data_IF_661015516838
#
_entry.id   IF_661015516838
#
_cell.length_a   1.000
_cell.length_b   1.000
_cell.length_c   1.000
_cell.angle_alpha   90.00
_cell.angle_beta   90.00
_cell.angle_gamma   90.00
#
_symmetry.space_group_name_H-M   'P 1'
#
loop_
_entity.id
_entity.type
_entity.pdbx_description
1 polymer ?
#
# COMPACT_ATOMS: atom_id res chain seq x y z
N UNK A 1 -18.53 20.35 13.78
CA UNK A 1 -17.17 20.63 14.44
C UNK A 1 -16.84 19.38 15.81
N UNK A 2 -16.13 18.48 16.19
CA UNK A 2 -16.53 17.84 16.93
C UNK A 2 -15.45 18.93 18.06
N UNK A 3 -15.86 19.24 19.08
CA UNK A 3 -14.97 19.79 19.87
C UNK A 3 -13.85 20.30 19.80
N UNK A 4 -12.93 21.13 20.25
CA UNK A 4 -11.66 21.39 20.40
C UNK A 4 -11.06 20.38 21.26
N UNK A 5 -11.80 20.32 22.27
CA UNK A 5 -11.14 19.42 23.40
C UNK A 5 -11.82 18.65 23.33
N UNK A 6 -11.76 17.47 21.90
CA UNK A 6 -11.91 16.18 21.94
C UNK A 6 -9.95 15.68 21.39
N UNK A 7 -9.33 15.03 22.16
CA UNK A 7 -8.19 14.60 22.02
C UNK A 7 -7.87 13.88 20.54
N UNK A 8 -7.41 14.50 19.88
CA UNK A 8 -7.06 13.68 18.35
C UNK A 8 -6.54 11.86 18.25
N UNK A 9 -6.24 11.50 19.13
CA UNK A 9 -6.62 10.19 19.38
C UNK A 9 -7.83 9.22 18.96
N UNK A 10 -9.08 9.80 19.62
CA UNK A 10 -10.47 9.90 19.83
C UNK A 10 -11.00 10.44 18.85
N UNK A 11 -10.67 11.54 17.81
CA UNK A 11 -11.13 11.89 16.71
C UNK A 11 -10.76 10.75 15.64
N UNK A 12 -9.16 10.10 15.94
CA UNK A 12 -8.95 8.97 14.84
C UNK A 12 -10.05 7.34 15.10
N UNK A 13 -9.99 7.46 16.31
CA UNK A 13 -11.26 5.98 17.12
C UNK A 13 -12.40 6.40 16.39
N UNK A 14 -12.98 7.44 16.22
CA UNK A 14 -14.21 7.87 16.07
C UNK A 14 -14.13 7.61 14.38
N UNK A 15 -12.80 8.02 13.63
CA UNK A 15 -13.25 7.82 12.31
C UNK A 15 -13.21 6.33 11.82
N UNK A 16 -12.29 5.32 12.34
CA UNK A 16 -12.06 4.07 12.41
C UNK A 16 -13.50 3.34 13.04
N UNK A 17 -14.02 3.56 13.90
CA UNK A 17 -15.63 3.18 14.28
C UNK A 17 -16.26 3.25 13.60
N UNK A 18 -16.57 4.56 12.54
CA UNK A 18 -17.34 5.24 12.01
C UNK A 18 -17.30 4.32 10.66
N UNK A 19 -16.00 4.08 10.11
CA UNK A 19 -15.73 2.92 8.99
C UNK A 19 -15.88 2.04 9.18
N UNK A 20 -15.85 0.81 10.03
CA UNK A 20 -15.98 -0.04 10.79
C UNK A 20 -17.46 0.37 10.01
N UNK A 21 -18.16 0.54 11.31
CA UNK A 21 -19.80 0.15 11.55
C UNK A 21 -20.80 0.67 10.14
N UNK A 22 -20.09 1.47 9.13
CA UNK A 22 -20.95 1.57 7.49
C UNK A 22 -20.34 0.56 7.40
N UNK A 23 -19.12 0.20 6.95
CA UNK A 23 -18.77 -0.56 6.30
C UNK A 23 -19.69 -2.37 6.59
N UNK A 24 -19.46 -2.90 7.96
CA UNK A 24 -19.73 -3.93 8.40
C UNK A 24 -21.31 -4.59 7.47
N UNK A 25 -22.24 -3.99 7.24
CA UNK A 25 -23.87 -3.92 6.78
C UNK A 25 -23.35 -4.25 5.16
N UNK A 26 -22.73 -3.63 4.45
CA UNK A 26 -21.68 -3.96 3.12
C UNK A 26 -20.79 -5.19 3.50
N UNK A 27 -20.33 -5.49 3.87
CA UNK A 27 -19.35 -6.65 4.18
C UNK A 27 -19.99 -8.20 4.52
N UNK A 28 -21.24 -8.18 5.31
CA UNK A 28 -22.19 -9.19 5.56
C UNK A 28 -22.80 -9.51 4.71
N UNK A 29 -23.78 -8.33 3.27
CA UNK A 29 -24.11 -8.56 2.43
C UNK A 29 -23.14 -9.54 1.38
N UNK A 30 -22.28 -8.77 1.18
CA UNK A 30 -21.21 -9.42 0.65
C UNK A 30 -20.62 -10.60 0.37
N UNK A 31 -20.35 -10.98 2.02
CA UNK A 31 -20.01 -12.37 2.59
C UNK A 31 -21.15 -13.67 1.79
N UNK A 32 -22.44 -12.93 2.46
CA UNK A 32 -23.58 -13.76 2.04
C UNK A 32 -23.60 -14.06 0.64
N UNK A 33 -23.44 -13.53 -0.35
CA UNK A 33 -23.38 -13.21 -1.98
C UNK A 33 -22.36 -14.44 -2.18
N UNK A 34 -21.10 -13.82 -1.79
CA UNK A 34 -19.74 -14.98 -2.15
C UNK A 34 -20.21 -16.18 -1.43
N UNK A 35 -21.21 -16.62 -0.76
CA UNK A 35 -21.07 -18.17 0.04
C UNK A 35 -20.29 -18.09 1.10
N UNK A 36 -19.36 -16.96 1.91
CA UNK A 36 -18.56 -17.27 2.49
C UNK A 36 -19.06 -16.97 4.55
N UNK A 37 -18.06 -18.19 4.94
CA UNK A 37 -18.22 -17.99 6.52
C UNK A 37 -17.05 -17.71 6.92
N UNK A 38 -16.57 -17.25 8.12
CA UNK A 38 -15.89 -17.42 9.18
C UNK A 38 -15.94 -18.49 9.78
N UNK A 39 -14.87 -19.34 10.20
CA UNK A 39 -13.62 -18.90 9.63
C UNK A 39 -12.91 -19.51 8.37
N UNK A 40 -14.08 -19.79 7.50
CA UNK A 40 -13.22 -19.86 6.40
C UNK A 40 -12.07 -18.99 5.99
N UNK A 41 -10.78 -19.52 5.06
CA UNK A 41 -10.36 -18.92 4.36
C UNK A 41 -10.85 -18.11 3.23
N UNK A 42 -9.93 -16.71 3.41
CA UNK A 42 -10.75 -15.98 2.17
C UNK A 42 -10.53 -16.29 0.92
N UNK A 43 -9.60 -16.36 0.44
CA UNK A 43 -8.95 -16.62 -0.80
C UNK A 43 -9.37 -15.68 -1.82
N UNK A 44 -9.84 -16.38 -3.28
CA UNK A 44 -10.07 -15.69 -4.35
C UNK A 44 -11.25 -14.19 -3.56
N UNK A 45 -12.09 -14.47 -2.59
CA UNK A 45 -13.22 -13.67 -1.98
C UNK A 45 -12.88 -12.98 -1.49
N UNK A 46 -11.21 -12.43 -0.60
CA UNK A 46 -10.94 -11.23 -0.37
C UNK A 46 -11.14 -10.14 -1.20
N UNK A 47 -10.39 -9.97 -2.24
CA UNK A 47 -11.12 -8.64 -3.72
C UNK A 47 -12.14 -8.38 -3.11
N UNK A 48 -13.17 -8.90 -3.60
CA UNK A 48 -14.77 -8.43 -3.41
C UNK A 48 -14.87 -7.54 -2.25
N UNK A 49 -14.73 -8.34 -0.79
CA UNK A 49 -14.50 -7.70 0.65
C UNK A 49 -13.74 -6.44 0.93
N UNK A 50 -12.51 -6.58 0.15
CA UNK A 50 -11.55 -4.97 -0.12
C UNK A 50 -12.12 -4.35 -0.53
N UNK A 51 -12.68 -4.50 -2.13
CA UNK A 51 -13.02 -3.28 -3.17
C UNK A 51 -14.17 -3.05 -1.94
N UNK A 52 -15.15 -3.64 -1.35
CA UNK A 52 -16.18 -2.83 -1.04
C UNK A 52 -16.12 -1.99 0.64
N UNK A 53 -14.83 -2.10 1.20
CA UNK A 53 -14.11 -1.14 1.99
C UNK A 53 -13.40 -0.19 1.80
N UNK A 54 -12.69 -0.41 0.30
CA UNK A 54 -11.83 1.13 -0.11
C UNK A 54 -13.10 1.85 -0.90
N UNK A 55 -14.51 1.23 -1.74
CA UNK A 55 -15.27 2.02 -2.08
C UNK A 55 -16.30 3.17 -1.46
N UNK A 56 -16.07 2.12 0.29
CA UNK A 56 -17.24 3.74 0.77
C UNK A 56 -15.65 4.49 1.76
N UNK A 57 -14.66 4.52 1.66
CA UNK A 57 -13.78 5.58 2.30
C UNK A 57 -14.11 7.21 1.75
N UNK A 58 -14.09 7.04 0.02
CA UNK A 58 -14.82 8.83 -0.39
C UNK A 58 -15.37 9.15 0.59
N UNK A 59 -16.83 8.63 0.91
CA UNK A 59 -17.94 9.50 1.35
C UNK A 59 -17.43 9.44 3.02
N UNK A 60 -16.64 8.60 3.20
CA UNK A 60 -16.44 9.21 5.04
C UNK A 60 -14.85 10.30 5.09
N UNK A 61 -14.17 10.05 4.20
CA UNK A 61 -13.68 11.09 3.94
C UNK A 61 -14.13 12.64 3.41
N UNK A 62 -15.03 12.96 2.68
CA UNK A 62 -15.84 14.00 2.57
C UNK A 62 -16.44 14.49 3.71
N UNK A 63 -17.31 13.30 4.37
CA UNK A 63 -18.07 13.69 5.54
C UNK A 63 -17.13 14.46 6.51
N UNK A 64 -15.92 13.76 7.09
CA UNK A 64 -14.71 14.58 7.60
C UNK A 64 -14.15 15.62 7.18
N UNK A 65 -14.21 15.92 6.15
CA UNK A 65 -14.14 17.07 5.84
C UNK A 65 -15.16 18.13 6.22
N UNK A 66 -16.26 17.87 6.23
CA UNK A 66 -17.16 18.71 6.52
C UNK A 66 -17.47 18.56 7.72
N UNK A 67 -16.82 17.86 8.79
CA UNK A 67 -17.08 17.78 10.64
C UNK A 67 -15.88 18.37 10.66
N UNK A 68 -14.58 18.38 10.51
CA UNK A 68 -13.23 19.25 10.60
C UNK A 68 -13.52 20.81 10.07
N UNK A 69 -14.25 20.90 8.75
CA UNK A 69 -14.05 22.31 8.24
C UNK A 69 -12.42 22.15 7.78
N UNK A 70 -12.42 21.33 7.19
CA UNK A 70 -11.05 21.40 6.21
C UNK A 70 -11.59 21.18 4.98
N UNK A 71 -10.76 20.98 3.96
CA UNK A 71 -10.29 20.64 2.37
C UNK A 71 -9.88 19.44 2.19
N UNK A 72 -9.84 18.44 0.81
CA UNK A 72 -9.47 17.64 0.87
C UNK A 72 -7.95 17.97 0.12
N UNK A 73 -7.37 19.24 0.23
CA UNK A 73 -6.43 20.07 -0.50
C UNK A 73 -5.64 20.09 0.88
N UNK A 74 -6.45 20.53 2.53
CA UNK A 74 -5.24 20.74 3.54
C UNK A 74 -4.70 19.76 4.16
N UNK A 75 -5.41 18.75 3.39
CA UNK A 75 -5.10 16.56 3.40
C UNK A 75 -3.66 16.73 2.24
N UNK A 76 -3.69 17.57 1.30
CA UNK A 76 -2.53 17.36 0.62
C UNK A 76 -2.87 16.69 -1.01
N UNK A 77 -4.39 16.65 -0.92
CA UNK A 77 -4.62 16.21 -2.49
C UNK A 77 -5.01 17.58 -3.32
N UNK A 78 -4.52 18.40 -4.18
CA UNK A 78 -4.44 18.93 -4.78
C UNK A 78 -4.88 18.64 -6.59
N UNK A 79 -5.60 19.39 -6.66
CA UNK A 79 -6.42 18.95 -8.53
C UNK A 79 -6.27 20.36 -8.89
N UNK A 80 -4.40 19.64 -9.58
CA UNK A 80 -3.50 20.51 -10.40
C UNK A 80 -2.51 19.41 -10.97
N UNK A 81 -1.99 19.72 -12.59
CA UNK A 81 -1.35 19.50 -13.44
C UNK A 81 -0.17 18.86 -12.46
N UNK A 82 0.43 19.69 -11.45
CA UNK A 82 1.70 19.46 -10.66
C UNK A 82 1.60 17.61 -10.37
N UNK A 83 0.26 17.80 -9.27
CA UNK A 83 0.62 16.85 -8.25
C UNK A 83 0.57 15.28 -9.29
N UNK A 84 -0.26 15.35 -10.40
CA UNK A 84 -0.21 14.24 -11.24
C UNK A 84 1.10 13.94 -12.17
N UNK A 85 1.97 15.10 -11.81
CA UNK A 85 3.39 15.16 -12.44
C UNK A 85 3.75 14.24 -11.06
N UNK A 86 4.09 14.76 -10.46
CA UNK A 86 4.42 14.33 -8.89
C UNK A 86 4.04 12.63 -8.76
N UNK A 87 2.54 12.30 -8.83
CA UNK A 87 2.51 10.88 -8.98
C UNK A 87 3.41 10.07 -10.20
N UNK A 88 3.30 10.29 -10.98
CA UNK A 88 4.13 9.66 -11.90
C UNK A 88 5.84 9.90 -11.96
N UNK A 89 6.28 10.93 -11.39
CA UNK A 89 6.58 10.48 -10.77
C UNK A 89 7.95 9.57 -9.67
N UNK A 90 6.72 9.95 -8.68
CA UNK A 90 6.34 8.73 -7.56
C UNK A 90 6.33 6.81 -8.05
N UNK A 91 5.52 6.97 -9.19
CA UNK A 91 5.15 5.92 -9.54
C UNK A 91 6.00 5.23 -10.67
N UNK A 92 6.94 6.30 -10.82
CA UNK A 92 8.40 6.14 -11.75
C UNK A 92 9.68 5.25 -10.50
N UNK A 93 9.77 5.95 -9.19
CA UNK A 93 10.46 5.41 -8.22
C UNK A 93 10.06 4.17 -7.70
N UNK A 94 9.00 3.92 -7.65
CA UNK A 94 8.58 2.76 -6.97
C UNK A 94 9.02 1.61 -8.27
N UNK A 95 8.45 1.90 -8.91
CA UNK A 95 8.85 0.48 -10.50
C UNK A 95 10.32 0.53 -10.27
N UNK A 96 11.07 1.42 -10.61
CA UNK A 96 12.37 1.46 -10.51
C UNK A 96 13.05 0.97 -9.36
N UNK A 97 12.66 1.43 -7.94
CA UNK A 97 13.40 1.03 -7.05
C UNK A 97 12.87 -0.79 -6.92
N UNK A 98 11.92 -1.01 -6.79
CA UNK A 98 11.64 -2.50 -7.26
C UNK A 98 12.49 -3.42 -8.19
N UNK A 99 12.53 -3.04 -8.90
CA UNK A 99 13.64 -3.54 -10.46
C UNK A 99 15.19 -3.39 -9.86
N UNK A 100 15.15 -2.42 -9.07
CA UNK A 100 17.00 -2.88 -8.34
C UNK A 100 16.75 -3.72 -7.85
N UNK A 101 15.55 -4.13 -6.68
CA UNK A 101 15.87 -4.60 -5.71
C UNK A 101 15.93 -6.55 -6.35
N UNK A 102 14.83 -6.52 -6.77
CA UNK A 102 14.94 -7.69 -7.62
C UNK A 102 15.77 -8.18 -8.48
N UNK A 103 16.49 -7.13 -9.58
CA UNK A 103 17.94 -7.03 -10.53
C UNK A 103 18.66 -7.39 -9.29
N UNK A 104 18.97 -6.74 -8.26
CA UNK A 104 20.46 -7.26 -7.19
C UNK A 104 20.07 -8.84 -6.60
N UNK A 105 18.65 -9.19 -5.98
CA UNK A 105 18.76 -10.37 -5.59
C UNK A 105 19.30 -11.46 -6.40
N UNK A 106 18.77 -11.53 -7.98
CA UNK A 106 18.90 -12.53 -9.16
C UNK A 106 20.47 -12.50 -9.62
N UNK A 107 21.03 -10.99 -9.60
CA UNK A 107 22.54 -10.72 -9.95
C UNK A 107 23.34 -12.02 -8.60
N UNK A 108 22.75 -11.70 -7.49
CA UNK A 108 23.38 -12.30 -6.05
C UNK A 108 23.13 -13.66 -6.21
N UNK A 109 21.79 -13.86 -6.88
CA UNK A 109 21.52 -15.46 -7.18
C UNK A 109 20.70 -16.04 -5.57
N UNK A 110 20.34 -14.67 -5.54
CA UNK A 110 19.07 -15.10 -4.00
C UNK A 110 17.82 -15.33 -4.32
N UNK A 111 17.31 -15.02 -5.61
CA UNK A 111 15.96 -15.48 -6.01
C UNK A 111 16.44 -15.82 -7.57
N UNK A 112 15.71 -16.80 -7.94
CA UNK A 112 15.66 -17.19 -9.81
C UNK A 112 14.38 -16.85 -10.57
N UNK A 113 14.53 -16.24 -11.69
CA UNK A 113 13.66 -16.79 -12.29
C UNK A 113 12.55 -17.90 -12.51
N UNK A 114 11.07 -18.15 -12.46
CA UNK A 114 10.47 -19.09 -12.36
C UNK A 114 10.02 -19.15 -13.98
N UNK A 115 10.71 -19.99 -14.65
CA UNK A 115 10.08 -20.50 -16.15
C UNK A 115 8.64 -20.87 -15.90
N UNK A 116 7.47 -20.08 -16.01
CA UNK A 116 6.26 -21.01 -16.26
C UNK A 116 6.08 -22.30 -16.84
N UNK A 117 6.17 -23.39 -16.86
CA UNK A 117 6.01 -24.65 -17.21
C UNK A 117 4.81 -24.52 -16.80
N UNK A 118 3.66 -24.25 -17.92
CA UNK A 118 2.35 -24.16 -17.73
C UNK A 118 2.08 -26.09 -18.57
N UNK A 119 1.89 -27.32 -18.09
CA UNK A 119 1.99 -28.18 -18.09
C UNK A 119 0.27 -27.85 -18.86
N UNK A 120 0.32 -27.93 -19.93
CA UNK A 120 -1.14 -28.35 -20.66
C UNK A 120 -0.86 -29.74 -21.75
N UNK A 121 -1.65 -30.84 -21.25
CA UNK A 121 -1.16 -32.17 -22.06
C UNK A 121 -1.07 -32.16 -24.13
N UNK A 122 -1.28 -30.86 -24.38
CA UNK A 122 -1.45 -30.94 -25.77
C UNK A 122 -0.02 -29.79 -26.63
N UNK A 123 0.83 -28.81 -25.80
CA UNK A 123 1.61 -28.20 -26.41
C UNK A 123 2.36 -27.22 -25.37
N UNK A 124 3.93 -27.38 -25.46
CA UNK A 124 5.10 -26.98 -24.63
C UNK A 124 4.95 -25.09 -25.13
N UNK A 125 3.75 -24.39 -24.89
CA UNK A 125 3.90 -23.19 -24.75
C UNK A 125 4.81 -22.52 -23.94
N UNK A 126 6.14 -21.86 -24.27
CA UNK A 126 6.82 -21.72 -23.40
C UNK A 126 6.18 -19.93 -23.17
N UNK A 127 5.56 -19.95 -21.89
CA UNK A 127 5.08 -18.16 -21.93
C UNK A 127 6.08 -17.61 -21.42
N UNK A 128 6.35 -16.65 -22.31
CA UNK A 128 7.70 -15.58 -22.50
C UNK A 128 7.28 -14.37 -21.21
N UNK A 129 7.82 -14.55 -19.92
CA UNK A 129 7.56 -13.73 -18.78
C UNK A 129 6.68 -12.09 -19.05
N UNK A 130 7.69 -11.57 -20.25
CA UNK A 130 7.32 -10.35 -20.80
C UNK A 130 5.78 -10.42 -21.48
N UNK A 131 5.64 -11.60 -21.82
CA UNK A 131 4.11 -11.12 -22.57
C UNK A 131 2.73 -11.15 -21.22
N UNK A 132 3.36 -11.61 -20.10
CA UNK A 132 2.00 -11.21 -19.22
C UNK A 132 2.16 -10.38 -18.55
N UNK A 133 3.60 -9.34 -19.08
CA UNK A 133 3.54 -8.43 -18.11
C UNK A 133 2.54 -7.01 -18.86
N UNK A 134 2.82 -7.62 -20.40
CA UNK A 134 1.73 -6.70 -21.64
C UNK A 134 0.33 -7.32 -22.11
N UNK A 135 -0.53 -7.73 -20.77
CA UNK A 135 -1.50 -8.27 -20.72
C UNK A 135 -2.50 -7.25 -20.29
N UNK A 136 -3.86 -6.89 -20.66
CA UNK A 136 -4.40 -6.12 -20.58
C UNK A 136 -5.28 -6.12 -18.91
N UNK A 137 -4.88 -7.45 -18.34
CA UNK A 137 -4.81 -7.43 -17.01
C UNK A 137 -3.95 -6.60 -16.13
N UNK A 138 -2.82 -6.07 -16.59
CA UNK A 138 -1.54 -5.59 -15.65
C UNK A 138 -2.21 -4.12 -15.63
N UNK A 139 -3.09 -3.39 -16.59
CA UNK A 139 -3.62 -2.09 -16.67
C UNK A 139 -4.76 -1.89 -15.83
N UNK A 140 -5.48 -3.40 -15.38
CA UNK A 140 -6.47 -3.09 -14.31
C UNK A 140 -5.57 -3.48 -12.91
N UNK A 141 -4.47 -4.29 -12.83
CA UNK A 141 -3.69 -4.18 -11.61
C UNK A 141 -3.14 -2.97 -10.92
N UNK A 142 -2.94 -2.11 -12.62
CA UNK A 142 -2.32 -0.77 -12.00
C UNK A 142 -4.06 -0.07 -11.80
N UNK A 143 -4.33 0.40 -12.31
CA UNK A 143 -5.75 0.91 -11.85
C UNK A 143 -5.73 0.72 -10.26
N UNK A 144 -6.10 -0.40 -9.69
CA UNK A 144 -6.66 -0.55 -8.62
C UNK A 144 -5.79 -0.39 -7.84
N UNK A 145 -4.32 -0.49 -8.16
CA UNK A 145 -3.04 -0.04 -7.29
C UNK A 145 -3.10 1.37 -7.07
N UNK A 146 -3.58 2.50 -8.73
CA UNK A 146 -3.34 3.64 -7.99
C UNK A 146 -5.19 4.14 -7.30
N UNK A 147 -5.97 3.13 -7.33
CA UNK A 147 -7.41 3.56 -6.31
C UNK A 147 -6.76 3.39 -4.68
N UNK A 148 -5.93 2.01 -4.76
CA UNK A 148 -5.98 1.46 -3.29
C UNK A 148 -4.37 2.81 -2.71
N UNK A 149 -3.85 3.06 -3.39
CA UNK A 149 -2.73 3.92 -2.73
C UNK A 149 -3.21 5.42 -2.75
N UNK A 150 -3.95 5.67 -3.25
CA UNK A 150 -4.91 7.31 -3.32
C UNK A 150 -5.51 7.07 -2.00
N UNK A 151 -6.58 6.07 -2.13
CA UNK A 151 -7.29 6.14 -0.76
C UNK A 151 -6.29 6.09 0.52
N UNK A 152 -5.50 5.17 0.35
CA UNK A 152 -4.74 4.97 1.66
C UNK A 152 -3.61 5.86 1.78
N UNK A 153 -3.30 6.41 0.85
CA UNK A 153 -2.48 8.05 1.51
C UNK A 153 -3.30 9.21 1.66
N UNK A 154 -4.85 9.19 1.05
CA UNK A 154 -5.65 10.16 1.49
C UNK A 154 -5.73 10.68 3.06
N UNK A 155 -6.13 8.69 3.57
CA UNK A 155 -6.37 8.68 5.29
C UNK A 155 -5.02 8.33 5.79
N UNK A 156 -4.18 7.71 5.64
CA UNK A 156 -2.53 7.61 6.25
C UNK A 156 -1.89 8.76 6.06
N UNK A 157 -1.88 9.57 5.06
CA UNK A 157 -0.46 10.69 5.33
C UNK A 157 -1.77 12.14 5.04
N UNK A 158 -2.90 12.14 4.86
CA UNK A 158 -3.72 13.52 4.44
C UNK A 158 -4.24 13.45 5.99
N UNK A 159 -5.41 12.33 5.92
CA UNK A 159 -6.78 12.84 7.34
C UNK A 159 -6.36 12.48 8.51
N UNK A 160 -4.94 11.31 8.74
CA UNK A 160 -4.70 11.31 10.07
C UNK A 160 -3.97 12.05 10.53
N UNK A 161 -3.14 12.27 9.97
CA UNK A 161 -1.71 13.05 10.32
C UNK A 161 -2.32 14.89 10.43
N UNK A 162 -3.04 15.15 9.91
CA UNK A 162 -4.05 16.50 10.01
C UNK A 162 -4.97 16.57 11.15
N UNK A 163 -5.69 15.04 11.83
CA UNK A 163 -6.07 15.13 13.24
C UNK A 163 -5.18 15.40 14.37
N UNK A 164 -3.86 14.28 14.19
CA UNK A 164 -3.36 13.92 15.31
C UNK A 164 -2.06 15.11 15.29
N UNK A 165 -2.02 16.19 14.18
CA UNK A 165 -1.17 17.42 14.45
C UNK A 165 -1.78 18.21 15.10
N UNK A 166 -3.09 18.24 16.13
CA UNK A 166 -3.92 18.75 16.98
C UNK A 166 -3.46 18.96 18.38
N UNK A 167 -2.67 17.74 18.79
CA UNK A 167 -2.36 17.11 20.11
C UNK A 167 -0.87 17.14 20.09
N UNK A 168 -0.44 16.75 18.54
CA UNK A 168 1.62 16.11 18.67
C UNK A 168 1.70 16.76 17.45
N UNK A 169 3.45 16.41 17.06
CA UNK A 169 4.56 17.19 16.58
C UNK A 169 3.99 16.64 15.40
N UNK A 170 4.75 16.90 14.00
CA UNK A 170 4.49 15.77 12.93
C UNK A 170 5.25 14.91 12.76
N UNK A 171 6.44 14.93 13.34
CA UNK A 171 7.28 13.62 13.36
C UNK A 171 6.01 12.62 14.68
N UNK A 172 5.91 12.99 15.50
CA UNK A 172 5.01 11.63 16.04
C UNK A 172 3.64 11.63 16.16
N UNK A 173 3.19 12.78 14.78
CA UNK A 173 1.69 12.55 14.32
C UNK A 173 1.84 11.23 13.45
N UNK A 174 2.98 11.36 12.40
CA UNK A 174 3.40 10.41 11.20
C UNK A 174 3.64 9.26 11.56
N UNK A 175 4.77 8.59 12.59
CA UNK A 175 4.84 7.54 13.55
C UNK A 175 3.71 7.03 13.89
N UNK A 176 2.43 7.69 14.48
CA UNK A 176 1.22 7.27 14.89
C UNK A 176 0.74 6.91 13.76
N UNK A 177 0.27 7.38 12.47
CA UNK A 177 -0.13 7.30 11.57
C UNK A 177 0.15 6.17 10.79
N UNK A 178 1.60 6.51 10.58
CA UNK A 178 2.27 4.55 9.97
C UNK A 178 2.15 3.65 10.82
N UNK A 179 2.04 3.58 12.12
CA UNK A 179 1.89 2.35 13.05
C UNK A 179 0.54 1.70 12.92
N UNK A 180 -0.23 2.56 13.16
CA UNK A 180 -2.33 1.95 12.27
C UNK A 180 -1.81 1.66 10.98
N UNK A 181 -1.61 2.41 10.43
CA UNK A 181 -0.74 1.86 8.73
C UNK A 181 -0.95 0.45 9.01
N UNK A 182 0.55 0.27 9.91
CA UNK A 182 1.00 -1.22 9.55
C UNK A 182 -0.25 -2.32 9.96
N UNK A 183 -0.70 -1.61 11.33
CA UNK A 183 -1.70 -2.59 12.35
C UNK A 183 -2.96 -2.78 11.12
N UNK A 184 -3.03 -2.03 10.34
CA UNK A 184 -4.62 -2.03 9.37
C UNK A 184 -4.22 -3.40 8.30
N UNK A 185 -3.31 -3.63 8.09
CA UNK A 185 -2.50 -4.96 6.83
C UNK A 185 -2.96 -6.33 8.04
N UNK A 186 -3.18 -6.36 9.24
CA UNK A 186 -3.28 -7.79 9.88
C UNK A 186 -5.02 -8.05 9.83
N UNK A 187 -5.90 -6.98 9.62
CA UNK A 187 -7.12 -7.52 9.25
C UNK A 187 -7.39 -8.47 8.20
N UNK A 188 -6.45 -9.02 6.76
CA UNK A 188 -6.45 -9.29 5.96
C UNK A 188 -5.58 -10.76 5.92
N UNK A 189 -4.50 -10.81 6.21
CA UNK A 189 -3.89 -12.19 6.67
C UNK A 189 -2.95 -11.93 8.13
N UNK A 190 -3.34 -12.05 8.57
CA UNK A 190 -2.55 -11.77 10.17
C UNK A 190 -0.65 -12.48 10.37
N UNK A 191 -1.26 -14.19 9.99
CA UNK A 191 0.13 -14.66 9.89
C UNK A 191 1.32 -14.23 9.13
N UNK A 192 0.84 -13.90 7.72
CA UNK A 192 1.70 -13.19 6.62
C UNK A 192 1.86 -12.06 6.78
N UNK A 193 1.65 -10.96 7.91
CA UNK A 193 1.33 -9.73 7.76
C UNK A 193 2.33 -9.66 9.44
N UNK A 194 2.01 -10.12 10.15
CA UNK A 194 3.30 -10.02 11.48
C UNK A 194 4.62 -9.74 11.08
N UNK A 195 5.01 -10.96 10.55
CA UNK A 195 6.91 -10.58 10.14
C UNK A 195 6.91 -9.10 9.06
N UNK A 196 5.85 -8.71 8.68
CA UNK A 196 6.01 -7.14 7.57
C UNK A 196 5.64 -5.81 8.62
N UNK A 197 5.39 -6.16 9.95
CA UNK A 197 5.49 -4.64 10.75
C UNK A 197 6.13 -3.87 10.53
N UNK A 198 7.49 -4.25 10.80
CA UNK A 198 8.15 -3.40 10.87
C UNK A 198 8.79 -2.17 9.67
N UNK A 199 8.37 -3.21 8.22
CA UNK A 199 8.67 -3.17 7.08
C UNK A 199 7.37 -1.92 6.60
N UNK A 200 6.38 -2.34 6.92
CA UNK A 200 4.93 -1.85 6.89
C UNK A 200 4.99 0.08 7.27
N UNK A 201 5.83 -0.19 8.75
CA UNK A 201 6.12 0.76 9.72
C UNK A 201 6.72 1.79 8.71
N UNK A 202 7.79 1.53 8.05
CA UNK A 202 8.83 2.11 7.51
C UNK A 202 8.65 2.78 6.61
N UNK A 203 7.85 1.86 5.91
CA UNK A 203 7.33 2.15 4.43
C UNK A 203 6.08 3.55 4.99
N UNK A 204 5.52 3.48 5.95
CA UNK A 204 4.47 4.47 6.13
C UNK A 204 5.11 5.82 6.27
N UNK A 205 6.58 5.98 7.15
CA UNK A 205 7.44 6.95 7.53
C UNK A 205 7.86 7.50 6.43
N UNK A 206 8.04 6.19 5.26
CA UNK A 206 8.89 6.93 3.67
C UNK A 206 8.23 7.41 3.07
N UNK A 207 6.49 7.01 3.07
CA UNK A 207 5.81 7.61 2.23
C UNK A 207 5.20 9.19 2.87
N UNK A 208 5.23 9.39 4.35
CA UNK A 208 4.91 10.68 4.97
C UNK A 208 6.14 11.33 4.52
N UNK A 209 7.59 11.45 4.38
CA UNK A 209 8.31 11.95 4.25
C UNK A 209 8.17 12.23 2.60
N UNK A 210 7.63 11.61 1.52
CA UNK A 210 7.27 11.59 0.39
C UNK A 210 6.39 12.69 0.03
N UNK A 211 5.71 12.80 0.99
CA UNK A 211 4.59 14.26 1.26
C UNK A 211 4.97 15.11 1.10
N UNK A 212 5.72 15.34 2.51
CA UNK A 212 6.65 16.40 3.07
C UNK A 212 7.62 16.66 1.60
N UNK A 213 8.42 15.76 1.31
CA UNK A 213 9.35 16.63 -0.07
C UNK A 213 8.71 16.60 -1.35
N UNK A 214 7.33 16.79 -1.46
CA UNK A 214 6.36 17.20 -2.71
C UNK A 214 5.52 18.39 -2.14
N UNK A 215 6.16 19.06 -1.33
CA UNK A 215 5.43 20.69 -0.47
C UNK A 215 4.49 20.28 0.06
N UNK A 216 3.84 19.72 0.91
CA UNK A 216 2.26 18.81 1.39
C UNK A 216 1.73 17.67 0.46
N UNK A 217 2.01 18.01 -0.79
CA UNK A 217 1.17 16.79 -1.29
C UNK A 217 1.27 15.62 -1.43
N UNK A 218 -0.03 14.54 -1.68
CA UNK A 218 0.37 13.35 -1.92
C UNK A 218 0.46 12.85 -2.84
N UNK A 219 1.05 13.52 -4.31
CA UNK A 219 1.36 12.94 -5.69
C UNK A 219 2.48 11.87 -5.64
N UNK A 220 3.56 12.09 -4.88
CA UNK A 220 4.55 11.40 -4.77
C UNK A 220 4.06 9.92 -4.19
N UNK A 221 3.54 10.44 -3.01
CA UNK A 221 3.45 9.17 -2.19
C UNK A 221 2.38 8.46 -2.72
N UNK A 222 1.59 8.49 -3.53
CA UNK A 222 0.44 8.15 -3.87
C UNK A 222 0.79 6.73 -5.25
N UNK A 223 1.91 7.75 -6.45
CA UNK A 223 2.86 7.04 -6.73
C UNK A 223 3.68 5.86 -6.73
N UNK A 224 4.58 6.27 -6.11
CA UNK A 224 5.64 5.28 -4.81
C UNK A 224 4.79 4.13 -4.53
N UNK A 225 3.70 4.76 -3.60
CA UNK A 225 2.90 3.46 -3.04
C UNK A 225 1.91 2.68 -3.95
N UNK A 226 1.60 3.14 -5.53
CA UNK A 226 1.17 2.59 -6.32
C UNK A 226 2.59 1.10 -7.32
N UNK A 227 3.52 2.26 -7.16
CA UNK A 227 4.49 1.61 -8.25
C UNK A 227 4.33 0.35 -7.19
N UNK A 228 4.91 0.17 -6.17
CA UNK A 228 5.28 -0.77 -5.20
C UNK A 228 3.90 -1.76 -5.24
N UNK A 229 2.80 -1.69 -5.16
CA UNK A 229 2.05 -2.59 -5.13
C UNK A 229 1.88 -2.82 -6.44
N UNK A 230 1.70 -1.90 -7.40
CA UNK A 230 1.02 -2.91 -8.95
C UNK A 230 2.84 -3.68 -9.15
N UNK A 231 3.49 -3.41 -8.70
CA UNK A 231 5.08 -4.08 -9.18
C UNK A 231 5.38 -5.61 -8.22
N UNK A 232 4.33 -5.54 -6.90
CA UNK A 232 4.69 -6.53 -6.13
C UNK A 232 3.72 -7.84 -6.92
N UNK A 233 2.74 -6.82 -7.05
CA UNK A 233 1.32 -7.62 -7.32
C UNK A 233 1.67 -8.40 -8.71
N UNK A 234 2.48 -7.97 -10.03
CA UNK A 234 2.53 -7.98 -10.88
C UNK A 234 3.98 -9.74 -10.66
N UNK A 235 4.39 -9.42 -9.85
CA UNK A 235 5.95 -10.42 -9.17
C UNK A 235 4.88 -11.51 -9.18
N UNK A 236 4.11 -11.69 -8.01
CA UNK A 236 3.49 -12.12 -6.99
C UNK A 236 2.43 -13.18 -8.44
N UNK A 237 1.53 -12.61 -8.61
CA UNK A 237 0.30 -13.02 -9.79
C UNK A 237 1.10 -13.60 -10.81
N UNK A 238 2.16 -13.47 -11.71
CA UNK A 238 2.82 -14.58 -12.58
C UNK A 238 4.07 -15.14 -12.02
N UNK A 239 3.76 -15.55 -11.09
CA UNK A 239 5.03 -16.32 -10.17
C UNK A 239 6.40 -15.84 -11.22
N UNK A 240 6.97 -14.44 -11.01
CA UNK A 240 7.96 -14.48 -11.50
C UNK A 240 9.44 -15.06 -11.01
N UNK A 241 9.16 -14.82 -9.81
CA UNK A 241 10.73 -15.64 -9.01
C UNK A 241 10.36 -16.15 -8.03
N UNK A 242 11.41 -16.95 -7.72
CA UNK A 242 11.35 -17.94 -5.88
C UNK A 242 12.62 -17.62 -5.52
N UNK A 243 12.29 -17.93 -4.18
CA UNK A 243 13.69 -18.06 -3.28
C UNK A 243 14.91 -19.26 -4.15
N UNK A 244 16.01 -18.82 -3.86
CA UNK A 244 16.68 -20.09 -4.40
C UNK A 244 17.41 -20.38 -3.39
N UNK A 245 17.03 -20.45 -1.57
CA UNK A 245 17.41 -21.13 -0.92
C UNK A 245 18.93 -20.98 -0.46
N UNK A 246 19.72 -20.07 -1.68
CA UNK A 246 21.06 -19.77 -0.97
C UNK A 246 21.59 -18.70 0.20
N UNK A 247 20.26 -18.00 1.00
CA UNK A 247 20.41 -17.48 1.50
C UNK A 247 18.90 -17.43 2.65
N UNK A 248 18.83 -16.62 4.22
CA UNK A 248 18.24 -16.97 4.69
C UNK A 248 16.76 -16.35 4.39
N UNK A 249 15.58 -16.50 4.75
CA UNK A 249 14.41 -16.29 4.16
C UNK A 249 14.44 -14.56 5.06
N UNK A 250 14.70 -14.08 6.18
CA UNK A 250 15.13 -12.76 6.58
C UNK A 250 15.59 -11.97 5.73
N UNK A 251 16.27 -12.48 5.05
CA UNK A 251 17.05 -11.34 3.39
C UNK A 251 16.25 -11.17 2.43
N UNK A 252 15.73 -12.25 2.00
CA UNK A 252 14.83 -11.63 0.87
C UNK A 252 13.51 -11.59 0.93
N UNK A 253 12.43 -12.25 2.34
CA UNK A 253 11.42 -11.90 2.80
C UNK A 253 10.96 -13.17 3.23
N UNK A 254 10.69 -13.07 4.38
CA UNK A 254 10.03 -14.47 5.03
C UNK A 254 8.51 -14.25 4.45
N UNK A 255 8.15 -15.49 4.16
CA UNK A 255 7.17 -16.05 3.17
C UNK A 255 7.01 -15.67 1.83
N UNK A 256 7.97 -14.89 1.31
CA UNK A 256 8.03 -14.17 0.38
C UNK A 256 7.97 -12.90 0.06
N UNK A 257 7.47 -12.29 1.33
CA UNK A 257 7.27 -10.77 1.07
C UNK A 257 8.29 -9.85 1.44
N UNK A 258 8.58 -9.52 0.99
CA UNK A 258 9.83 -8.59 0.60
C UNK A 258 9.76 -7.25 2.14
N UNK A 259 8.89 -6.69 2.43
CA UNK A 259 8.75 -6.15 3.46
C UNK A 259 9.17 -6.84 4.79
N UNK A 260 9.32 -7.80 4.64
CA UNK A 260 9.13 -8.73 6.02
C UNK A 260 11.36 -8.98 5.94
N UNK A 261 11.63 -8.85 4.88
CA UNK A 261 13.12 -9.34 4.66
C UNK A 261 14.49 -7.81 5.08
N UNK A 262 15.50 -8.23 5.21
CA UNK A 262 16.44 -6.94 5.23
C UNK A 262 16.40 -6.50 3.83
N UNK A 263 16.78 -6.91 2.40
CA UNK A 263 16.53 -6.45 1.62
C UNK A 263 15.40 -5.34 1.40
N UNK A 264 14.16 -5.58 1.56
CA UNK A 264 13.43 -4.54 1.23
C UNK A 264 13.13 -3.51 2.39
N UNK A 265 13.60 -3.81 3.73
CA UNK A 265 14.02 -2.62 4.78
C UNK A 265 14.99 -1.89 3.99
N UNK A 266 16.01 -2.55 3.30
CA UNK A 266 17.51 -1.60 3.01
C UNK A 266 16.75 -0.57 1.71
N UNK A 267 16.09 -1.29 1.17
CA UNK A 267 15.02 -0.40 -0.22
C UNK A 267 14.36 1.00 0.23
N UNK A 268 13.29 0.60 1.63
CA UNK A 268 12.61 2.20 2.29
C UNK A 268 13.82 2.49 2.58
N UNK A 269 14.69 2.45 3.49
CA UNK A 269 15.60 3.40 3.38
C UNK A 269 16.67 3.73 2.81
N UNK A 270 17.13 3.51 1.39
CA UNK A 270 17.13 3.62 0.41
C UNK A 270 16.62 4.89 -0.49
N UNK A 271 14.87 4.71 -0.35
CA UNK A 271 14.01 5.73 -1.06
C UNK A 271 13.92 6.59 -0.14
N UNK A 272 14.10 6.51 1.67
CA UNK A 272 13.72 7.36 2.42
C UNK A 272 14.71 8.71 2.45
N UNK A 273 16.52 8.01 2.14
CA UNK A 273 17.40 8.61 1.89
C UNK A 273 17.55 9.75 0.76
N UNK A 274 17.21 9.23 -0.62
CA UNK A 274 16.73 9.70 -1.89
C UNK A 274 16.09 10.80 -1.50
N UNK A 275 14.36 10.85 -1.19
CA UNK A 275 13.70 11.40 -0.66
C UNK A 275 13.96 12.57 0.04
N UNK A 276 14.38 12.40 1.13
CA UNK A 276 14.98 13.70 1.94
C UNK A 276 16.33 14.38 1.46
N UNK A 277 17.43 13.74 0.28
CA UNK A 277 18.20 14.78 -0.36
C UNK A 277 17.47 15.60 -1.12
N UNK A 278 16.15 15.00 -1.34
CA UNK A 278 15.27 16.41 -2.93
C UNK A 278 14.78 17.10 -1.94
N UNK A 279 14.61 17.37 -0.80
CA UNK A 279 14.04 18.26 0.30
C UNK A 279 15.43 19.75 -0.05
N UNK A 280 15.08 19.83 -0.86
CA UNK A 280 15.95 21.77 -1.11
C UNK A 280 14.61 22.73 -1.38
#
# INVERSE_FOLDING_TARGET
>A
MLSPSIPALVKVMVFFLTWTCLWLPIAIIVAIALKWQPPQPLGNKKLPLLASLYLIVPFILWATTWIESVSLADWGLFWQPATLISALLGLGLGIVSLAILFGLQLALGWIQLQSSEVETKTSEKTINPWTSILNPSTLLILLLALWISATEELIFRGCLPNLLQQDYSIVIAAAIASFIFAIAHLIWAPKETVPQLPGLWLMGMVLTLARVTDGGSLGIAIGLHAGWIWGITIVDTAKLIKPSQKVPEGITGIAEKPLAGAAGILLLLTTGTLLFMMQK
#
